data_IF_427103511053
#
_entry.id   IF_427103511053
#
_cell.length_a   1.000
_cell.length_b   1.000
_cell.length_c   1.000
_cell.angle_alpha   90.00
_cell.angle_beta   90.00
_cell.angle_gamma   90.00
#
_symmetry.space_group_name_H-M   'P 1'
#
loop_
_entity.id
_entity.type
_entity.pdbx_description
1 polymer ?
#
# COMPACT_ATOMS: atom_id res chain seq x y z
N UNK A 1 -20.92 -9.79 -12.08
CA UNK A 1 -20.68 -8.55 -10.73
C UNK A 1 -18.68 -9.27 -10.32
N UNK A 2 -18.28 -10.66 -10.49
CA UNK A 2 -16.78 -10.39 -10.97
C UNK A 2 -16.16 -9.82 -11.60
N UNK A 3 -15.86 -9.37 -12.63
CA UNK A 3 -15.44 -8.69 -13.46
C UNK A 3 -15.61 -7.19 -13.48
N UNK A 4 -16.97 -6.87 -12.99
CA UNK A 4 -17.04 -5.15 -12.60
C UNK A 4 -16.05 -4.74 -11.79
N UNK A 5 -15.73 -5.17 -10.73
CA UNK A 5 -15.11 -4.50 -9.52
C UNK A 5 -13.84 -4.15 -10.17
N UNK A 6 -13.03 -5.50 -10.55
CA UNK A 6 -11.81 -4.99 -10.87
C UNK A 6 -11.87 -4.01 -12.02
N UNK A 7 -12.47 -3.84 -13.35
CA UNK A 7 -12.51 -2.50 -14.11
C UNK A 7 -12.86 -1.46 -13.49
N UNK A 8 -14.08 -1.80 -12.63
CA UNK A 8 -13.94 -0.22 -11.71
C UNK A 8 -13.20 0.14 -11.07
N UNK A 9 -12.47 -0.55 -10.95
CA UNK A 9 -11.12 -0.50 -9.82
C UNK A 9 -9.92 0.43 -10.64
N UNK A 10 -9.76 -0.06 -11.77
CA UNK A 10 -9.07 0.39 -13.02
C UNK A 10 -9.28 1.35 -13.28
N UNK A 11 -10.75 2.10 -13.39
CA UNK A 11 -11.43 3.07 -13.74
C UNK A 11 -11.11 4.21 -13.09
N UNK A 12 -11.17 4.26 -11.65
CA UNK A 12 -11.37 4.48 -10.74
C UNK A 12 -9.82 5.18 -10.30
N UNK A 13 -8.75 4.23 -10.99
CA UNK A 13 -7.66 4.76 -10.77
C UNK A 13 -7.09 5.97 -12.08
N UNK A 14 -7.88 4.90 -13.18
CA UNK A 14 -7.64 6.29 -14.43
C UNK A 14 -7.79 7.84 -13.91
N UNK A 15 -9.41 7.83 -13.24
CA UNK A 15 -10.01 8.86 -13.33
C UNK A 15 -8.87 9.86 -11.95
N UNK A 16 -8.59 9.25 -11.12
CA UNK A 16 -8.09 9.73 -9.90
C UNK A 16 -6.56 10.10 -10.53
N UNK A 17 -5.96 9.63 -11.35
CA UNK A 17 -4.59 10.32 -12.12
C UNK A 17 -4.89 11.40 -13.11
N UNK A 18 -5.82 11.08 -13.82
CA UNK A 18 -5.64 12.50 -14.58
C UNK A 18 -6.60 13.61 -13.66
N UNK A 19 -7.30 13.28 -12.62
CA UNK A 19 -7.69 14.39 -11.72
C UNK A 19 -6.56 15.08 -10.91
N UNK A 20 -5.34 13.77 -10.45
CA UNK A 20 -4.11 14.85 -9.89
C UNK A 20 -3.26 15.37 -10.66
N UNK A 21 -3.28 15.04 -12.40
CA UNK A 21 -2.52 15.55 -13.28
C UNK A 21 -3.52 17.14 -13.23
N UNK A 22 -4.31 17.23 -13.56
CA UNK A 22 -5.26 18.38 -13.66
C UNK A 22 -4.71 19.40 -12.62
N UNK A 23 -5.01 18.89 -10.87
CA UNK A 23 -5.27 20.05 -10.39
C UNK A 23 -3.42 20.33 -10.27
N UNK A 24 -2.53 19.83 -10.42
CA UNK A 24 -1.38 19.96 -9.77
C UNK A 24 -0.94 20.94 -11.28
N UNK A 25 -1.28 20.48 -12.12
CA UNK A 25 -1.14 21.88 -13.43
C UNK A 25 -1.47 22.71 -13.77
N UNK A 26 -2.81 22.79 -12.89
CA UNK A 26 -3.39 24.09 -12.70
C UNK A 26 -3.39 24.70 -10.97
N UNK A 27 -2.56 24.02 -10.91
CA UNK A 27 -2.36 25.05 -9.25
C UNK A 27 -1.41 26.22 -9.01
N UNK A 28 -2.45 27.09 -8.31
CA UNK A 28 -1.49 28.59 -8.16
C UNK A 28 -1.15 28.54 -6.43
N UNK A 29 -1.54 27.58 -6.24
CA UNK A 29 -0.82 27.45 -4.53
C UNK A 29 0.32 25.84 -4.58
N UNK A 30 0.98 26.34 -3.80
CA UNK A 30 2.43 25.19 -3.15
C UNK A 30 1.10 23.59 -2.58
N UNK A 31 0.26 24.36 -1.56
CA UNK A 31 -0.98 23.02 -1.79
C UNK A 31 -1.51 22.40 -2.55
N UNK A 32 -2.01 22.92 -3.24
CA UNK A 32 -3.37 22.68 -4.42
C UNK A 32 -2.14 21.50 -5.60
N UNK A 33 -0.61 22.11 -5.51
CA UNK A 33 0.48 21.16 -6.24
C UNK A 33 0.62 20.10 -5.57
N UNK A 34 0.75 20.21 -4.04
CA UNK A 34 1.54 19.22 -3.54
C UNK A 34 -0.04 18.20 -3.21
N UNK A 35 -1.04 18.66 -3.23
CA UNK A 35 -2.55 17.79 -3.10
C UNK A 35 -2.55 16.89 -4.62
N UNK A 36 -2.13 17.89 -5.95
CA UNK A 36 -2.50 17.13 -7.17
C UNK A 36 -1.30 15.73 -7.63
N UNK A 37 -0.55 15.90 -6.74
CA UNK A 37 0.82 14.63 -6.68
C UNK A 37 0.60 13.81 -5.95
N UNK A 38 0.04 14.24 -4.81
CA UNK A 38 -0.74 12.97 -4.08
C UNK A 38 -1.78 12.07 -4.27
N UNK A 39 -2.58 12.73 -4.53
CA UNK A 39 -3.91 12.44 -5.42
C UNK A 39 -3.41 10.99 -6.76
N UNK A 40 -2.43 11.89 -7.52
CA UNK A 40 -2.01 11.05 -8.63
C UNK A 40 -1.01 9.70 -7.99
N UNK A 41 -0.50 9.98 -7.27
CA UNK A 41 0.28 8.27 -6.64
C UNK A 41 -0.74 7.82 -5.30
N UNK A 42 -1.87 8.35 -5.42
CA UNK A 42 -3.16 7.39 -4.70
C UNK A 42 -3.57 6.63 -5.60
N UNK A 43 -3.77 7.27 -7.14
CA UNK A 43 -4.03 6.50 -8.26
C UNK A 43 -3.24 5.64 -8.44
N UNK A 44 -2.06 5.45 -8.10
CA UNK A 44 -1.30 4.30 -8.61
C UNK A 44 -1.07 3.16 -7.84
N UNK A 45 -1.74 4.05 -6.48
CA UNK A 45 -1.94 2.50 -5.41
C UNK A 45 -3.26 1.88 -5.86
N UNK A 46 -4.41 2.76 -6.49
CA UNK A 46 -5.56 2.04 -6.66
C UNK A 46 -5.36 1.19 -7.79
N UNK A 47 -4.32 1.26 -8.55
CA UNK A 47 -4.65 0.33 -10.00
C UNK A 47 -3.82 -0.63 -9.48
N UNK A 48 -2.54 -0.78 -8.68
CA UNK A 48 -2.38 -1.75 -7.52
C UNK A 48 -3.11 -3.00 -7.10
N UNK A 49 -3.62 -2.18 -6.09
CA UNK A 49 -5.28 -2.71 -5.67
C UNK A 49 -5.96 -3.38 -6.34
N UNK A 50 -6.48 -2.89 -7.62
CA UNK A 50 -7.08 -3.14 -8.61
C UNK A 50 -6.76 -4.40 -9.34
N UNK A 51 -5.47 -4.22 -9.75
CA UNK A 51 -4.49 -5.89 -9.79
C UNK A 51 -4.35 -6.81 -9.08
N UNK A 52 -4.26 -6.82 -7.35
CA UNK A 52 -4.74 -7.43 -6.24
C UNK A 52 -5.90 -8.18 -6.03
N UNK A 53 -6.85 -7.06 -6.52
CA UNK A 53 -8.14 -7.26 -6.70
C UNK A 53 -8.27 -8.52 -7.70
N UNK A 54 -8.19 -8.35 -8.92
CA UNK A 54 -8.68 -8.86 -10.04
C UNK A 54 -7.53 -10.40 -10.10
N UNK A 55 -6.07 -10.47 -9.05
CA UNK A 55 -6.01 -11.52 -8.88
C UNK A 55 -6.76 -12.51 -8.08
N UNK A 56 -6.91 -11.88 -6.90
CA UNK A 56 -7.64 -12.36 -6.11
C UNK A 56 -9.47 -12.86 -6.16
N UNK A 57 -10.22 -12.42 -7.09
CA UNK A 57 -11.38 -13.04 -7.44
C UNK A 57 -10.96 -14.04 -8.08
N UNK A 58 -9.90 -14.39 -8.88
CA UNK A 58 -9.78 -15.52 -9.78
C UNK A 58 -9.47 -16.73 -9.07
N UNK A 59 -9.00 -16.39 -7.70
CA UNK A 59 -8.67 -16.97 -6.41
C UNK A 59 -9.69 -17.66 -5.90
N UNK A 60 -10.98 -17.06 -5.63
CA UNK A 60 -12.00 -17.16 -4.91
C UNK A 60 -12.98 -18.60 -5.83
N UNK A 61 -12.34 -18.44 -7.27
CA UNK A 61 -13.14 -19.17 -7.94
C UNK A 61 -12.97 -20.88 -8.10
N UNK A 62 -11.56 -21.13 -7.32
CA UNK A 62 -10.74 -22.86 -7.61
C UNK A 62 -11.20 -23.36 -6.28
N UNK A 63 -12.67 -24.37 -6.57
CA UNK A 63 -13.29 -25.21 -6.24
C UNK A 63 -11.71 -26.10 -4.68
N UNK A 64 -12.42 -25.82 -3.56
CA UNK A 64 -11.72 -26.12 -2.07
C UNK A 64 -10.70 -27.56 -2.41
N UNK A 65 -11.74 -28.74 -2.78
CA UNK A 65 -10.87 -29.77 -3.29
C UNK A 65 -9.59 -29.68 -4.35
N UNK A 66 -9.98 -28.91 -5.76
CA UNK A 66 -8.51 -28.55 -6.37
C UNK A 66 -7.67 -28.27 -5.74
N UNK A 67 -7.85 -27.03 -4.55
CA UNK A 67 -6.66 -26.65 -3.85
C UNK A 67 -6.21 -27.94 -3.19
N UNK A 68 -6.22 -28.66 -2.67
CA UNK A 68 -6.28 -29.47 -1.86
C UNK A 68 -5.01 -30.98 -2.52
N UNK A 69 -5.74 -31.20 -4.23
CA UNK A 69 -4.98 -32.15 -4.66
C UNK A 69 -3.96 -31.69 -5.68
N UNK A 70 -3.46 -30.23 -5.45
CA UNK A 70 -2.09 -29.87 -5.99
C UNK A 70 -1.89 -30.13 -7.44
N UNK A 71 -2.50 -31.09 -8.25
CA UNK A 71 -2.19 -31.70 -9.20
C UNK A 71 -2.65 -31.06 -10.65
N UNK A 72 -4.12 -30.51 -10.67
CA UNK A 72 -4.96 -29.92 -11.76
C UNK A 72 -5.31 -28.58 -11.77
N UNK A 73 -4.59 -27.70 -12.84
CA UNK A 73 -5.11 -25.86 -12.60
C UNK A 73 -7.04 -25.82 -12.94
N UNK A 74 -7.21 -25.62 -12.04
CA UNK A 74 -8.87 -25.64 -12.11
C UNK A 74 -8.88 -24.58 -13.29
N UNK A 75 -10.28 -25.32 -13.90
CA UNK A 75 -10.76 -24.43 -15.42
C UNK A 75 -10.86 -22.93 -15.21
N UNK A 76 -10.74 -21.58 -15.48
CA UNK A 76 -10.97 -20.89 -15.78
C UNK A 76 -9.48 -20.27 -14.54
N UNK A 77 -8.47 -20.89 -14.11
CA UNK A 77 -7.92 -20.04 -13.37
C UNK A 77 -6.59 -19.38 -14.43
N UNK A 78 -5.55 -18.13 -14.08
CA UNK A 78 -5.39 -17.62 -14.98
C UNK A 78 -3.78 -18.62 -15.90
N UNK A 79 -3.51 -18.67 -16.96
CA UNK A 79 -2.50 -19.11 -17.38
C UNK A 79 -1.02 -18.39 -17.05
N UNK A 80 -0.02 -19.35 -16.65
CA UNK A 80 1.27 -18.95 -16.56
C UNK A 80 1.63 -17.06 -16.99
N UNK A 81 1.46 -16.84 -18.20
CA UNK A 81 1.87 -15.91 -18.91
C UNK A 81 0.55 -14.62 -18.09
N UNK A 82 -0.29 -14.88 -18.10
CA UNK A 82 -1.35 -13.99 -17.33
C UNK A 82 -0.83 -13.61 -16.35
N UNK A 83 -0.29 -14.48 -15.50
CA UNK A 83 -0.15 -13.80 -14.11
C UNK A 83 1.23 -13.01 -14.35
N UNK A 84 2.42 -14.08 -15.28
CA UNK A 84 3.40 -12.80 -14.84
C UNK A 84 2.88 -11.52 -15.97
N UNK A 85 2.22 -11.44 -16.49
CA UNK A 85 1.37 -9.90 -17.01
C UNK A 85 0.87 -9.06 -15.23
N UNK A 86 -0.07 -9.85 -14.83
CA UNK A 86 -0.63 -8.78 -13.78
C UNK A 86 0.68 -8.56 -12.57
N UNK A 87 1.74 -9.14 -12.39
CA UNK A 87 3.00 -8.89 -11.71
C UNK A 87 3.73 -7.93 -12.39
N UNK A 88 3.79 -7.87 -13.20
CA UNK A 88 4.67 -6.96 -14.21
C UNK A 88 4.13 -5.54 -14.50
N UNK A 89 2.39 -5.52 -14.94
CA UNK A 89 2.01 -4.32 -14.59
C UNK A 89 1.75 -3.76 -13.29
N UNK A 90 1.88 -4.54 -11.93
CA UNK A 90 1.84 -3.88 -10.77
C UNK A 90 3.70 -3.37 -10.64
N UNK A 91 4.47 -3.51 -11.15
CA UNK A 91 5.50 -3.55 -11.34
C UNK A 91 5.84 -2.30 -12.14
N UNK A 92 5.36 -2.04 -13.20
CA UNK A 92 5.59 -0.86 -13.97
C UNK A 92 4.63 -0.17 -13.50
N UNK A 93 3.74 0.09 -13.18
CA UNK A 93 3.03 1.10 -12.24
C UNK A 93 4.20 1.36 -10.64
N UNK A 94 4.40 0.82 -10.04
CA UNK A 94 5.83 1.12 -8.98
C UNK A 94 7.07 1.82 -9.35
N UNK A 95 7.26 1.33 -10.96
CA UNK A 95 8.68 2.10 -11.25
C UNK A 95 7.54 3.50 -11.71
N UNK A 96 6.95 3.47 -12.79
CA UNK A 96 6.24 4.79 -12.44
C UNK A 96 6.24 5.37 -11.42
N UNK A 97 6.18 5.33 -10.25
CA UNK A 97 5.58 6.28 -9.43
C UNK A 97 7.15 6.23 -8.37
N UNK A 98 8.09 5.63 -8.45
CA UNK A 98 9.27 5.67 -8.54
C UNK A 98 10.25 6.99 -9.29
N UNK A 99 10.14 7.11 -10.37
CA UNK A 99 10.66 7.74 -11.29
C UNK A 99 9.73 9.19 -11.16
N UNK A 100 8.69 9.42 -10.75
CA UNK A 100 8.07 10.46 -10.64
C UNK A 100 8.76 10.78 -9.41
N UNK A 101 8.68 10.20 -8.48
CA UNK A 101 9.44 10.85 -6.75
C UNK A 101 10.65 11.17 -7.21
N UNK A 102 11.56 10.56 -7.72
CA UNK A 102 12.98 11.40 -8.43
C UNK A 102 12.38 12.19 -9.07
N UNK A 103 11.82 12.55 -10.16
CA UNK A 103 11.85 13.49 -10.73
C UNK A 103 11.03 14.78 -9.49
N UNK A 104 10.47 14.48 -9.24
CA UNK A 104 10.21 15.86 -7.94
C UNK A 104 11.36 15.69 -7.11
N UNK A 105 11.61 15.27 -6.75
CA UNK A 105 13.02 15.06 -5.64
C UNK A 105 14.27 16.15 -6.41
N UNK A 106 14.57 15.59 -7.59
CA UNK A 106 15.68 16.29 -8.60
C UNK A 106 15.47 17.83 -9.00
N UNK A 107 14.07 18.31 -8.39
CA UNK A 107 13.90 19.66 -8.85
C UNK A 107 13.54 20.54 -7.65
N UNK A 108 13.27 19.65 -5.85
CA UNK A 108 13.16 20.07 -4.99
C UNK A 108 14.07 21.32 -5.03
N UNK A 109 15.24 21.67 -5.29
CA UNK A 109 15.89 22.81 -4.87
C UNK A 109 15.55 24.37 -5.15
N UNK A 110 14.75 24.00 -6.44
CA UNK A 110 14.37 24.98 -6.87
C UNK A 110 12.85 25.72 -6.37
N UNK A 111 12.00 25.12 -5.59
CA UNK A 111 11.16 24.93 -4.96
C UNK A 111 10.42 24.25 -3.91
N UNK A 112 9.90 24.50 -2.89
CA UNK A 112 9.24 24.19 -1.70
C UNK A 112 8.89 22.46 -1.82
N UNK A 113 7.41 23.25 -2.91
CA UNK A 113 6.53 22.40 -3.14
C UNK A 113 7.02 20.90 -3.88
N UNK A 114 8.04 20.73 -4.20
CA UNK A 114 8.63 19.75 -4.73
C UNK A 114 9.24 19.07 -3.61
N UNK A 115 9.95 19.42 -3.22
CA UNK A 115 10.54 18.64 -1.79
C UNK A 115 9.32 18.33 -0.89
N UNK A 116 8.17 19.05 -0.83
CA UNK A 116 7.42 17.94 0.10
C UNK A 116 6.46 17.24 -0.97
N UNK A 117 6.02 17.22 -2.56
CA UNK A 117 5.32 16.57 -3.18
C UNK A 117 6.55 15.31 -3.53
N UNK A 118 7.65 15.32 -3.75
CA UNK A 118 8.83 14.38 -4.15
C UNK A 118 8.89 13.24 -2.60
N UNK A 119 8.86 13.81 -1.48
CA UNK A 119 9.02 12.97 -0.31
C UNK A 119 7.67 11.94 -0.15
N UNK A 120 6.85 12.90 -0.50
CA UNK A 120 5.47 11.67 0.32
C UNK A 120 5.36 11.04 -1.17
N UNK A 121 5.37 11.45 -2.53
CA UNK A 121 5.70 9.96 -3.75
C UNK A 121 6.64 8.98 -3.42
N UNK A 122 8.06 9.38 -2.29
CA UNK A 122 8.66 8.37 -2.51
C UNK A 122 7.82 7.44 -1.42
N UNK A 123 7.34 7.83 -0.67
CA UNK A 123 5.77 6.91 0.63
C UNK A 123 5.40 6.63 -0.14
N UNK A 124 4.66 6.88 -1.26
CA UNK A 124 3.38 6.13 -1.78
C UNK A 124 4.14 5.13 -2.54
N UNK A 125 5.62 5.35 -3.39
CA UNK A 125 5.64 4.06 -3.97
C UNK A 125 6.87 3.46 -3.05
N UNK A 126 6.70 3.41 -1.94
CA UNK A 126 7.18 2.20 -1.01
C UNK A 126 5.56 1.49 -0.79
N UNK A 127 4.68 1.99 -0.82
CA UNK A 127 3.13 1.22 -0.81
C UNK A 127 3.00 0.36 -2.43
N UNK A 128 2.86 1.01 -3.24
CA UNK A 128 2.98 0.88 -4.58
C UNK A 128 4.23 -0.81 -4.58
N UNK A 129 5.18 -0.64 -4.22
CA UNK A 129 6.47 -1.37 -3.88
C UNK A 129 5.55 -2.95 -3.26
N UNK A 130 5.29 -2.65 -1.87
CA UNK A 130 4.62 -3.25 -0.70
C UNK A 130 3.26 -3.97 -1.62
N UNK A 131 2.67 -3.41 -2.44
CA UNK A 131 1.99 -4.08 -3.35
C UNK A 131 1.98 -5.05 -3.78
N UNK A 132 3.27 -5.03 -5.19
CA UNK A 132 3.86 -5.89 -5.85
C UNK A 132 3.69 -6.92 -5.03
N UNK A 133 4.45 -7.41 -3.85
CA UNK A 133 4.50 -8.40 -2.62
C UNK A 133 3.29 -9.19 -2.47
N UNK A 134 1.76 -8.39 -2.68
CA UNK A 134 0.57 -8.90 -2.08
C UNK A 134 0.21 -9.61 -3.34
N UNK A 135 0.30 -9.28 -4.98
CA UNK A 135 0.19 -8.96 -6.10
C UNK A 135 0.93 -10.58 -6.43
N UNK A 136 1.57 -10.21 -6.26
CA UNK A 136 2.63 -11.95 -6.48
C UNK A 136 2.70 -13.10 -5.74
N UNK A 137 2.23 -12.46 -4.01
CA UNK A 137 1.40 -14.12 -3.17
C UNK A 137 0.74 -14.06 -4.02
N UNK A 138 -0.48 -13.30 -3.95
CA UNK A 138 -1.91 -13.68 -4.50
C UNK A 138 -1.77 -14.54 -5.79
N UNK A 139 -1.17 -14.44 -6.88
CA UNK A 139 -0.94 -15.21 -7.83
C UNK A 139 0.02 -16.45 -7.96
N UNK A 140 0.72 -16.71 -6.92
CA UNK A 140 1.63 -18.13 -6.73
C UNK A 140 1.11 -18.74 -6.04
N UNK A 141 -0.30 -18.45 -5.13
CA UNK A 141 -1.16 -19.15 -4.20
C UNK A 141 -1.76 -19.70 -5.15
N UNK A 142 -2.61 -19.31 -6.14
CA UNK A 142 -3.45 -20.19 -7.14
C UNK A 142 -2.53 -21.43 -7.63
N UNK A 143 -1.48 -21.45 -8.14
CA UNK A 143 -0.51 -22.69 -8.83
C UNK A 143 -0.03 -23.94 -7.44
N UNK A 144 0.05 -23.52 -6.39
CA UNK A 144 0.72 -24.28 -4.99
C UNK A 144 2.29 -24.40 -5.63
N UNK A 145 2.56 -23.58 -6.10
CA UNK A 145 3.87 -23.47 -6.70
C UNK A 145 5.19 -22.01 -6.20
N UNK A 146 4.60 -22.25 -4.45
CA UNK A 146 4.76 -21.43 -3.63
C UNK A 146 6.06 -22.63 -2.37
N UNK A 147 7.31 -21.53 -3.53
CA UNK A 147 8.85 -22.41 -2.35
C UNK A 147 9.00 -21.50 -1.38
N UNK A 148 9.51 -22.25 0.06
CA UNK A 148 9.66 -21.50 1.05
C UNK A 148 10.55 -20.37 1.16
N UNK A 149 11.75 -20.41 0.09
CA UNK A 149 12.47 -19.30 -0.25
C UNK A 149 11.45 -18.31 -0.43
N UNK A 150 10.71 -18.36 -1.49
CA UNK A 150 10.08 -17.05 -1.46
C UNK A 150 8.75 -16.60 -0.29
N UNK A 151 8.04 -17.56 -0.12
CA UNK A 151 7.93 -17.25 1.38
C UNK A 151 8.06 -16.21 1.99
N UNK A 152 9.73 -16.16 2.43
CA UNK A 152 9.83 -15.55 3.25
C UNK A 152 10.52 -14.23 2.48
N UNK A 153 10.69 -14.34 1.30
CA UNK A 153 10.95 -12.62 0.75
C UNK A 153 10.33 -11.77 0.57
N UNK A 154 9.02 -12.25 0.02
CA UNK A 154 7.97 -11.04 -0.10
C UNK A 154 7.77 -10.06 1.37
N UNK A 155 7.44 -11.21 2.62
CA UNK A 155 7.31 -10.37 3.61
C UNK A 155 8.70 -9.15 3.98
N UNK A 156 9.56 -9.87 4.14
CA UNK A 156 10.98 -8.81 4.17
C UNK A 156 10.54 -8.35 3.36
N UNK A 157 10.07 -7.86 2.11
CA UNK A 157 10.58 -6.72 1.00
C UNK A 157 9.29 -5.46 1.72
N UNK A 158 8.06 -5.99 1.79
CA UNK A 158 7.23 -5.15 2.57
C UNK A 158 7.33 -4.41 3.84
N UNK A 159 8.65 -5.13 4.80
CA UNK A 159 9.15 -4.61 5.91
C UNK A 159 9.98 -3.63 5.65
N UNK A 160 10.78 -3.77 4.69
CA UNK A 160 12.19 -3.28 4.02
C UNK A 160 11.38 -1.72 3.58
N UNK A 161 10.49 -2.28 2.70
CA UNK A 161 9.59 -0.73 2.12
C UNK A 161 9.02 0.33 3.37
N UNK A 162 8.28 -0.20 4.37
CA UNK A 162 7.99 0.56 5.54
C UNK A 162 8.83 0.72 6.01
N UNK A 163 10.09 0.23 6.44
CA UNK A 163 11.07 0.62 6.93
C UNK A 163 12.26 2.03 6.34
N UNK A 164 12.67 2.21 4.89
CA UNK A 164 12.60 2.62 3.96
C UNK A 164 11.77 4.32 4.44
N UNK A 165 10.73 4.25 4.28
CA UNK A 165 9.86 5.06 4.27
C UNK A 165 9.71 5.94 5.77
N UNK A 166 9.59 4.82 6.66
CA UNK A 166 9.22 5.13 8.16
C UNK A 166 10.93 5.90 8.62
N UNK A 167 11.98 5.11 8.66
CA UNK A 167 13.27 5.97 8.84
C UNK A 167 13.23 7.00 7.83
N UNK A 168 13.35 7.02 6.73
CA UNK A 168 13.56 8.59 5.90
C UNK A 168 12.45 9.64 6.04
N UNK A 169 11.08 9.25 7.02
CA UNK A 169 10.41 10.30 7.70
C UNK A 169 10.84 10.84 8.59
N UNK A 170 11.62 10.09 9.60
CA UNK A 170 12.32 10.30 11.01
C UNK A 170 13.69 11.33 10.39
N UNK A 171 14.42 10.83 9.47
CA UNK A 171 15.61 11.95 8.86
C UNK A 171 15.02 13.04 8.62
N UNK A 172 14.47 13.19 7.22
CA UNK A 172 13.35 14.42 7.04
C UNK A 172 12.94 15.17 8.38
N UNK A 173 12.59 14.72 9.56
CA UNK A 173 11.82 15.35 10.17
C UNK A 173 12.89 16.12 11.55
N UNK A 174 14.21 15.30 11.33
CA UNK A 174 15.37 15.68 12.16
C UNK A 174 16.41 16.72 11.64
N UNK A 175 16.24 16.70 9.97
CA UNK A 175 17.31 17.58 9.46
C UNK A 175 17.40 19.07 9.36
N UNK A 176 15.68 19.40 9.56
CA UNK A 176 15.76 20.83 10.00
C UNK A 176 14.29 20.94 10.48
N UNK A 177 14.16 22.14 11.33
CA UNK A 177 13.45 22.51 11.81
C UNK A 177 11.86 22.78 11.37
N UNK A 178 11.99 23.76 10.43
CA UNK A 178 11.15 23.91 9.28
C UNK A 178 9.88 22.91 9.01
N UNK A 179 8.89 23.84 8.99
CA UNK A 179 7.39 23.16 8.70
C UNK A 179 7.03 22.29 7.83
N UNK A 180 8.19 22.56 6.54
CA UNK A 180 8.13 21.32 5.48
C UNK A 180 8.47 20.49 5.30
N UNK A 181 9.64 20.49 6.40
CA UNK A 181 10.22 19.21 6.71
C UNK A 181 9.85 18.42 8.06
N UNK A 182 8.72 19.41 8.54
CA UNK A 182 7.84 18.32 9.59
C UNK A 182 6.93 17.95 9.44
N UNK A 183 6.11 18.33 8.04
CA UNK A 183 4.86 17.88 7.55
C UNK A 183 5.39 16.84 6.73
N UNK A 184 6.31 17.11 6.24
CA UNK A 184 6.99 15.90 4.94
C UNK A 184 6.87 14.04 5.63
N UNK A 185 7.79 14.73 7.09
CA UNK A 185 8.35 13.61 7.79
C UNK A 185 6.98 13.27 8.30
N UNK A 186 6.14 13.87 8.94
CA UNK A 186 4.89 12.63 9.57
C UNK A 186 4.13 12.01 8.37
N UNK A 187 3.99 12.67 7.04
CA UNK A 187 3.58 11.82 6.55
C UNK A 187 3.90 10.98 6.01
N UNK A 188 5.11 10.74 5.55
CA UNK A 188 6.25 9.55 5.43
C UNK A 188 6.42 8.69 6.73
N UNK A 189 5.96 8.83 8.30
CA UNK A 189 5.69 7.78 9.17
C UNK A 189 4.65 7.11 8.96
N UNK A 190 3.60 7.64 8.41
CA UNK A 190 2.53 7.08 8.52
C UNK A 190 2.28 6.62 7.36
N UNK A 191 2.84 6.53 6.27
CA UNK A 191 3.16 5.80 5.05
C UNK A 191 3.73 4.52 4.95
N UNK A 192 4.44 4.73 5.72
CA UNK A 192 5.35 3.65 6.18
C UNK A 192 4.62 2.41 7.16
N UNK A 193 3.95 3.05 8.28
CA UNK A 193 3.04 2.24 9.13
C UNK A 193 2.18 1.37 7.97
N UNK A 194 1.33 2.31 7.27
CA UNK A 194 0.88 1.56 5.81
C UNK A 194 1.25 0.29 5.77
N UNK A 195 2.11 0.77 5.43
CA UNK A 195 3.11 -0.33 4.67
C UNK A 195 3.68 -1.80 5.53
N UNK A 196 3.84 -1.40 7.08
CA UNK A 196 3.47 -2.63 7.94
C UNK A 196 2.39 -3.15 7.53
N UNK A 197 1.19 -2.16 7.87
CA UNK A 197 -0.34 -2.89 7.79
C UNK A 197 -0.38 -4.13 6.41
N UNK A 198 0.15 -3.92 5.71
CA UNK A 198 0.12 -4.29 4.20
C UNK A 198 1.14 -5.77 4.18
N UNK A 199 2.51 -5.42 5.49
CA UNK A 199 3.16 -6.83 5.81
C UNK A 199 1.93 -7.93 6.25
N UNK A 200 0.94 -7.84 6.91
CA UNK A 200 0.39 -8.96 7.57
C UNK A 200 -0.19 -9.40 6.85
N UNK A 201 -1.12 -8.63 5.83
CA UNK A 201 -1.80 -9.23 4.64
C UNK A 201 -1.11 -10.43 4.20
N UNK A 202 0.14 -9.79 3.68
CA UNK A 202 1.14 -10.62 3.26
C UNK A 202 1.71 -12.12 3.63
N UNK A 203 1.63 -11.85 5.13
CA UNK A 203 2.40 -12.47 5.62
C UNK A 203 0.74 -14.00 6.19
N UNK A 204 0.07 -13.58 6.89
CA UNK A 204 -1.42 -13.95 6.83
C UNK A 204 -1.93 -14.97 5.40
N UNK A 205 -1.76 -14.51 4.18
CA UNK A 205 -1.80 -15.23 2.84
C UNK A 205 -0.94 -16.36 2.75
N UNK A 206 0.06 -16.14 3.16
CA UNK A 206 0.92 -16.73 3.20
C UNK A 206 0.86 -18.29 4.48
N UNK A 207 0.77 -17.96 5.43
CA UNK A 207 0.25 -18.56 6.71
C UNK A 207 -1.38 -19.98 6.14
N UNK A 208 -1.64 -19.26 5.28
CA UNK A 208 -3.51 -19.86 5.13
C UNK A 208 -2.97 -20.63 4.33
N UNK A 209 -2.35 -20.80 3.43
CA UNK A 209 -1.73 -22.10 2.25
C UNK A 209 -0.98 -22.99 3.23
N UNK A 210 -0.53 -22.88 4.29
CA UNK A 210 0.20 -23.58 5.03
C UNK A 210 -0.67 -24.58 6.38
N UNK A 211 -1.61 -24.34 6.13
CA UNK A 211 -2.51 -24.61 7.37
C UNK A 211 -1.93 -24.27 8.72
N UNK A 212 -1.21 -24.02 9.18
CA UNK A 212 -0.40 -23.25 10.00
C UNK A 212 -1.22 -22.18 10.74
N UNK A 213 -2.36 -22.71 11.34
CA UNK A 213 -3.38 -21.65 11.86
C UNK A 213 -2.99 -21.14 13.03
N UNK A 214 -2.18 -21.85 14.33
CA UNK A 214 -1.65 -21.73 15.64
C UNK A 214 -1.02 -20.68 15.31
N UNK A 215 -0.48 -19.96 14.89
CA UNK A 215 0.27 -18.25 14.57
C UNK A 215 -0.56 -17.49 14.31
N UNK A 216 -1.66 -17.87 13.83
CA UNK A 216 -2.67 -16.44 12.74
C UNK A 216 -2.85 -15.45 14.24
N UNK A 217 -3.32 -15.84 15.43
CA UNK A 217 -4.18 -15.20 16.08
C UNK A 217 -3.05 -13.62 17.09
N UNK A 218 -1.91 -13.37 16.62
CA UNK A 218 -1.17 -12.42 16.42
C UNK A 218 -0.96 -11.38 15.44
N UNK A 219 -0.94 -12.23 14.17
CA UNK A 219 -1.11 -11.01 13.29
C UNK A 219 -2.50 -10.22 13.05
N UNK A 220 -3.55 -10.26 13.21
CA UNK A 220 -4.50 -8.69 13.19
C UNK A 220 -4.07 -7.79 13.92
N UNK A 221 -3.23 -8.15 14.83
CA UNK A 221 -2.68 -6.77 15.46
C UNK A 221 -1.87 -6.04 15.62
N UNK A 222 -1.02 -6.31 14.22
CA UNK A 222 -0.24 -5.76 13.67
C UNK A 222 -1.05 -4.77 13.05
N UNK A 223 -2.16 -4.79 11.71
CA UNK A 223 -2.73 -3.30 11.71
C UNK A 223 -3.45 -2.51 12.64
N UNK A 224 -3.94 -2.88 13.48
CA UNK A 224 -4.29 -1.94 14.95
C UNK A 224 -3.35 -1.65 15.56
N UNK A 225 -1.95 -1.99 15.67
CA UNK A 225 -0.98 -1.37 16.36
C UNK A 225 -0.31 -0.34 15.39
N UNK A 226 -0.76 -0.26 14.12
CA UNK A 226 -0.14 0.32 13.05
C UNK A 226 -1.20 1.47 12.98
N UNK A 227 -2.42 0.77 13.31
CA UNK A 227 -3.67 2.05 13.36
C UNK A 227 -3.64 2.92 14.39
N UNK A 228 -3.38 2.65 15.47
CA UNK A 228 -3.60 3.45 16.90
C UNK A 228 -2.05 3.67 17.17
N UNK A 229 -0.84 3.86 16.53
CA UNK A 229 -0.02 4.41 16.02
C UNK A 229 0.16 5.63 15.36
N UNK A 230 -0.64 5.90 13.84
CA UNK A 230 -0.92 6.73 13.04
C UNK A 230 -2.12 7.65 14.23
N UNK A 231 -3.36 7.34 14.42
CA UNK A 231 -4.09 8.12 15.57
C UNK A 231 -3.18 8.82 16.37
N UNK A 232 -2.24 7.89 17.55
CA UNK A 232 -1.10 8.96 18.34
C UNK A 232 -0.69 10.07 17.77
N UNK A 233 0.08 9.49 16.50
CA UNK A 233 1.37 10.45 15.65
C UNK A 233 0.18 11.80 15.55
N UNK A 234 -1.04 11.75 15.19
CA UNK A 234 -1.90 12.46 14.53
C UNK A 234 -1.97 13.54 15.58
N UNK A 235 -2.56 12.62 17.12
CA UNK A 235 -2.70 13.78 18.16
C UNK A 235 -1.85 14.42 18.05
N UNK A 236 -0.73 13.95 18.61
CA UNK A 236 0.70 14.71 18.76
C UNK A 236 0.83 16.49 17.55
N UNK A 237 1.17 15.33 16.75
CA UNK A 237 0.85 16.45 15.46
C UNK A 237 -0.09 17.46 14.99
N UNK A 238 -1.20 17.39 16.12
CA UNK A 238 -2.44 18.36 15.92
C UNK A 238 -2.02 19.24 17.20
N UNK A 239 -1.07 18.58 17.82
CA UNK A 239 -0.94 19.39 19.31
C UNK A 239 0.17 20.73 19.01
N UNK A 240 0.93 20.27 17.82
CA UNK A 240 1.53 21.08 17.30
C UNK A 240 1.61 22.21 16.08
N UNK A 241 -0.05 21.80 15.73
CA UNK A 241 -0.63 22.58 14.81
C UNK A 241 -1.40 23.89 15.58
N UNK A 242 -1.13 23.85 17.03
CA UNK A 242 -1.76 24.74 17.94
C UNK A 242 -0.70 26.45 17.74
N UNK A 243 0.48 25.92 17.78
CA UNK A 243 1.22 26.92 17.32
C UNK A 243 1.98 27.15 16.12
N UNK A 244 1.86 26.07 14.94
CA UNK A 244 1.45 26.21 13.77
C UNK A 244 1.11 25.58 12.64
N UNK A 245 0.05 26.46 12.55
CA UNK A 245 -1.04 25.95 11.70
C UNK A 245 -0.60 24.85 10.32
N UNK A 246 1.12 24.94 9.97
CA UNK A 246 1.10 23.92 8.75
C UNK A 246 0.70 22.23 9.48
N UNK A 247 1.13 21.84 10.44
CA UNK A 247 1.12 20.36 11.27
C UNK A 247 -0.19 20.44 11.12
N UNK A 248 -1.74 21.27 10.56
CA UNK A 248 -2.63 21.00 10.17
C UNK A 248 -3.13 19.99 9.57
N UNK A 249 -2.27 19.20 8.25
CA UNK A 249 -1.96 19.02 6.95
C UNK A 249 -1.46 17.32 7.28
N UNK A 250 -0.74 17.46 8.27
CA UNK A 250 0.12 15.61 8.37
C UNK A 250 -0.92 15.66 9.34
N UNK A 251 -1.38 16.07 10.27
CA UNK A 251 -2.42 15.46 11.56
C UNK A 251 -3.68 15.02 10.70
N UNK A 252 -4.49 15.46 9.86
CA UNK A 252 -5.52 15.10 8.90
C UNK A 252 -5.24 13.94 7.97
N UNK A 253 -3.89 13.84 7.19
CA UNK A 253 -3.27 12.96 6.53
C UNK A 253 -3.21 11.81 7.49
N UNK A 254 -2.66 11.41 8.73
CA UNK A 254 -2.35 11.06 9.46
C UNK A 254 -3.63 9.91 10.04
N UNK A 255 -5.06 10.64 10.74
CA UNK A 255 -6.04 10.43 10.84
C UNK A 255 -6.66 9.35 9.71
N UNK A 256 -6.49 9.74 8.12
CA UNK A 256 -6.59 8.99 7.11
C UNK A 256 -5.77 7.46 7.10
N UNK A 257 -4.66 8.00 7.48
CA UNK A 257 -3.62 6.29 7.43
C UNK A 257 -3.93 5.44 8.43
N UNK A 258 -4.32 6.27 9.60
CA UNK A 258 -4.95 5.18 10.53
C UNK A 258 -6.19 4.67 10.24
N UNK A 259 -7.24 5.48 9.87
CA UNK A 259 -8.63 4.57 8.99
C UNK A 259 -7.92 3.49 8.10
N UNK A 260 -7.15 4.09 7.06
CA UNK A 260 -6.98 2.42 6.30
C UNK A 260 -6.36 1.44 6.92
N UNK A 261 -5.27 1.85 7.78
CA UNK A 261 -5.17 0.50 8.49
C UNK A 261 -6.34 -0.18 9.35
N UNK A 262 -7.05 0.47 10.08
CA UNK A 262 -8.31 -0.03 10.44
C UNK A 262 -9.00 -0.85 9.34
N UNK A 263 -9.34 -0.72 8.19
CA UNK A 263 -9.83 -1.42 6.64
C UNK A 263 -9.13 -2.29 6.66
N UNK A 264 -7.43 -2.44 7.06
CA UNK A 264 -6.83 -3.62 6.46
C UNK A 264 -7.05 -4.63 7.64
N UNK A 265 -7.26 -4.26 8.68
CA UNK A 265 -7.37 -4.81 10.02
C UNK A 265 -8.75 -5.55 9.94
N UNK A 266 -10.03 -5.10 9.33
CA UNK A 266 -11.59 -5.52 9.11
C UNK A 266 -11.38 -6.63 8.15
N UNK A 267 -9.95 -5.88 6.91
CA UNK A 267 -9.97 -7.57 6.14
C UNK A 267 -9.69 -8.57 6.34
N UNK A 268 -8.52 -8.32 6.99
CA UNK A 268 -7.78 -9.33 8.13
C UNK A 268 -8.84 -10.71 8.77
N UNK A 269 -9.24 -9.89 9.35
CA UNK A 269 -10.16 -10.42 10.44
C UNK A 269 -11.20 -11.47 9.50
N UNK A 270 -11.83 -10.67 8.82
CA UNK A 270 -13.15 -11.51 7.86
C UNK A 270 -12.15 -12.64 7.40
N UNK A 271 -11.07 -12.73 6.61
CA UNK A 271 -10.35 -13.61 6.25
C UNK A 271 -10.16 -14.62 6.96
N UNK A 272 -9.78 -14.21 8.54
CA UNK A 272 -9.65 -15.47 9.59
C UNK A 272 -10.68 -16.16 9.82
N UNK A 273 -11.87 -15.44 10.05
CA UNK A 273 -13.30 -15.58 10.21
C UNK A 273 -13.60 -16.51 9.02
N UNK A 274 -13.52 -16.52 8.10
CA UNK A 274 -14.20 -17.65 7.12
C UNK A 274 -13.18 -18.55 6.76
N UNK A 275 -11.91 -18.79 7.63
CA UNK A 275 -11.32 -19.96 7.73
C UNK A 275 -11.39 -21.07 9.00
N UNK A 276 -11.99 -20.32 9.78
CA UNK A 276 -11.68 -21.01 11.28
C UNK A 276 -13.13 -22.13 11.30
N UNK A 277 -14.18 -21.58 10.32
CA UNK A 277 -15.96 -22.33 10.37
C UNK A 277 -15.46 -23.62 9.35
N UNK A 278 -14.45 -23.94 9.06
CA UNK A 278 -14.40 -25.19 8.09
C UNK A 278 -13.20 -26.04 8.82
N UNK A 279 -13.08 -26.15 10.35
CA UNK A 279 -12.06 -27.24 11.43
C UNK A 279 -13.52 -28.07 11.97
#
# INVERSE_FOLDING_TARGET
LKYVLPVVGYLAAIITIIGGICIFNSATTTSAFVAGHVITGVGFITACVATAATSSTRFSLIPANAKATGNEVPEGAFSIAQRREMIFLAIVISCIAWIWAFVLLSNSHSHPAYFVAGHVMVGLACICTSLIALVATIARQVRNDYSERERNKWPKLVLLMGSISFVWGIFVILADSGSANGTTGYIMLGLGLVCYSISSKVILLAKIWRREFKLANRIPMIPVLTALTCLFLAAFVFELATVNTDYFIPARVLVGLGAICFTLFSIVSILESGTSGKG
#
